data_IF_694940615448
#
_entry.id   IF_694940615448
#
_cell.length_a   1.000
_cell.length_b   1.000
_cell.length_c   1.000
_cell.angle_alpha   90.00
_cell.angle_beta   90.00
_cell.angle_gamma   90.00
#
_symmetry.space_group_name_H-M   'P 1'
#
loop_
_entity.id
_entity.type
_entity.pdbx_description
1 polymer ?
#
# COMPACT_ATOMS: atom_id res chain seq x y z
N UNK A 1 1.71 40.67 8.29
CA UNK A 1 2.98 39.82 8.66
C UNK A 1 2.64 38.83 9.54
N UNK A 2 1.46 38.77 10.89
CA UNK A 2 1.91 37.73 11.93
C UNK A 2 0.93 36.52 11.63
N UNK A 3 -0.37 37.35 10.73
CA UNK A 3 -1.06 36.01 9.49
C UNK A 3 -0.37 34.60 8.66
N UNK A 4 0.52 35.34 8.31
CA UNK A 4 1.44 34.55 7.41
C UNK A 4 2.49 33.69 8.18
N UNK A 5 3.08 34.07 9.08
CA UNK A 5 3.58 33.24 10.29
C UNK A 5 2.88 32.40 10.86
N UNK A 6 1.30 32.75 11.11
CA UNK A 6 0.60 31.67 11.85
C UNK A 6 0.17 30.70 11.14
N UNK A 7 -0.10 30.90 9.88
CA UNK A 7 -0.53 29.80 8.65
C UNK A 7 0.51 28.75 8.14
N UNK A 8 2.05 29.72 8.10
CA UNK A 8 3.35 28.54 8.17
C UNK A 8 3.29 27.49 9.32
N UNK A 9 3.36 28.27 10.76
CA UNK A 9 3.06 27.29 11.70
C UNK A 9 2.31 26.12 11.88
N UNK A 10 1.31 26.34 11.54
CA UNK A 10 -0.03 25.50 11.25
C UNK A 10 0.57 24.27 9.91
N UNK A 11 0.49 24.79 8.80
CA UNK A 11 0.59 23.63 8.27
C UNK A 11 1.93 23.12 8.19
N UNK A 12 2.73 23.39 8.96
CA UNK A 12 4.51 22.92 9.26
C UNK A 12 3.89 21.33 10.21
N UNK A 13 3.43 22.40 11.47
CA UNK A 13 2.57 20.79 12.49
C UNK A 13 2.09 19.74 11.98
N UNK A 14 0.81 20.57 10.95
CA UNK A 14 0.37 19.03 10.36
C UNK A 14 0.77 18.51 8.88
N UNK A 15 1.81 18.62 8.42
CA UNK A 15 2.57 18.03 7.77
C UNK A 15 3.45 16.63 8.97
N UNK A 16 4.35 17.34 10.00
CA UNK A 16 4.64 16.66 10.66
C UNK A 16 3.84 15.57 11.36
N UNK A 17 2.85 16.14 11.73
CA UNK A 17 1.54 15.06 12.25
C UNK A 17 1.46 14.01 11.24
N UNK A 18 0.77 14.17 10.13
CA UNK A 18 0.77 13.06 9.03
C UNK A 18 1.52 12.14 8.65
N UNK A 19 3.00 12.61 8.74
CA UNK A 19 4.31 11.81 8.70
C UNK A 19 4.23 10.70 9.81
N UNK A 20 4.15 11.37 10.98
CA UNK A 20 4.26 10.32 11.67
C UNK A 20 2.90 9.30 12.21
N UNK A 21 1.99 9.83 11.56
CA UNK A 21 0.85 8.70 11.95
C UNK A 21 1.52 7.71 10.94
N UNK A 22 1.11 7.86 9.46
CA UNK A 22 1.36 7.05 8.29
C UNK A 22 2.46 6.23 8.10
N UNK A 23 3.71 6.99 8.95
CA UNK A 23 4.93 6.20 9.21
C UNK A 23 4.98 5.73 9.97
N UNK A 24 4.43 5.39 11.36
CA UNK A 24 4.87 4.97 12.38
C UNK A 24 3.62 2.96 11.96
N UNK A 25 3.01 3.35 10.97
CA UNK A 25 2.61 1.76 10.71
C UNK A 25 3.02 0.64 9.92
N UNK A 26 4.85 1.29 9.55
CA UNK A 26 4.91 0.06 8.69
C UNK A 26 6.66 0.05 8.78
N UNK A 27 7.04 -0.02 9.88
CA UNK A 27 8.25 -0.34 9.80
C UNK A 27 8.23 -1.52 11.37
N UNK A 28 7.68 -2.38 10.79
CA UNK A 28 8.12 -4.02 11.55
C UNK A 28 9.02 -4.63 10.77
N UNK A 29 9.98 -5.59 11.57
CA UNK A 29 10.67 -6.80 9.95
C UNK A 29 9.43 -7.47 10.01
N UNK A 30 9.45 -7.48 8.33
CA UNK A 30 8.62 -8.25 8.12
C UNK A 30 9.21 -9.54 8.22
N UNK A 31 8.20 -9.76 9.15
CA UNK A 31 8.44 -11.75 9.47
C UNK A 31 8.29 -12.44 8.20
N UNK A 32 9.63 -13.14 7.92
CA UNK A 32 9.83 -14.14 6.90
C UNK A 32 8.44 -14.99 6.94
N UNK A 33 8.23 -14.60 5.73
CA UNK A 33 7.21 -15.84 4.83
C UNK A 33 7.28 -17.40 5.47
N UNK A 34 6.73 -18.03 6.12
CA UNK A 34 6.66 -19.49 6.36
C UNK A 34 7.06 -20.10 5.48
N UNK A 35 6.34 -19.60 4.28
CA UNK A 35 6.83 -20.61 3.23
C UNK A 35 8.57 -20.72 2.58
N UNK A 36 8.63 -22.05 2.39
CA UNK A 36 10.21 -21.90 1.64
C UNK A 36 10.32 -21.05 0.19
N UNK A 37 11.34 -20.83 0.27
CA UNK A 37 11.98 -19.71 -1.07
C UNK A 37 11.14 -20.21 -2.06
N UNK A 38 11.49 -21.86 -3.02
CA UNK A 38 11.04 -22.33 -3.35
C UNK A 38 9.55 -22.21 -4.08
N UNK A 39 8.66 -22.06 -3.10
CA UNK A 39 6.96 -21.62 -3.26
C UNK A 39 6.66 -20.17 -3.07
N UNK A 40 7.67 -19.53 -2.77
CA UNK A 40 7.34 -18.15 -2.76
C UNK A 40 6.87 -17.90 -4.28
N UNK A 41 6.20 -17.22 -4.18
CA UNK A 41 5.69 -16.33 -5.86
C UNK A 41 5.49 -17.48 -6.68
N UNK A 42 5.39 -18.51 -6.51
CA UNK A 42 4.57 -19.42 -7.57
C UNK A 42 3.77 -19.15 -7.94
N UNK A 43 2.88 -19.01 -8.80
CA UNK A 43 1.73 -18.82 -9.37
C UNK A 43 1.68 -20.46 -9.49
N UNK A 44 1.12 -21.35 -8.66
CA UNK A 44 0.44 -22.69 -8.48
C UNK A 44 -0.13 -22.56 -10.82
N UNK A 45 0.44 -22.89 -11.45
CA UNK A 45 0.15 -23.72 -12.70
C UNK A 45 0.06 -22.45 -14.35
N UNK A 46 1.61 -22.08 -14.66
CA UNK A 46 1.62 -21.48 -16.00
C UNK A 46 0.53 -22.49 -17.27
N UNK A 47 -0.30 -23.80 -16.55
CA UNK A 47 -0.38 -24.77 -17.20
C UNK A 47 -2.58 -25.66 -16.90
N UNK A 48 -2.70 -24.95 -15.67
CA UNK A 48 -3.78 -25.18 -15.07
C UNK A 48 -5.16 -24.48 -16.07
N UNK A 49 -5.99 -24.99 -16.47
CA UNK A 49 -7.15 -24.07 -17.32
C UNK A 49 -7.70 -23.69 -16.08
N UNK A 50 -8.15 -22.11 -16.03
CA UNK A 50 -8.19 -20.85 -15.53
C UNK A 50 -9.77 -21.70 -14.81
N UNK A 51 -9.40 -22.42 -13.57
CA UNK A 51 -10.64 -22.43 -12.64
C UNK A 51 -10.38 -21.28 -11.73
N UNK A 52 -12.04 -20.95 -11.73
CA UNK A 52 -12.03 -19.35 -11.65
C UNK A 52 -11.64 -18.57 -12.20
N UNK A 53 -12.54 -17.70 -13.44
CA UNK A 53 -12.47 -17.17 -14.09
C UNK A 53 -13.20 -16.30 -13.29
N UNK A 54 -12.96 -15.37 -12.38
CA UNK A 54 -14.05 -14.56 -11.63
C UNK A 54 -14.64 -13.86 -12.90
N UNK A 55 -16.14 -13.71 -12.57
CA UNK A 55 -17.05 -12.95 -13.88
C UNK A 55 -16.23 -11.34 -14.37
N UNK A 56 -15.97 -11.46 -15.95
CA UNK A 56 -15.37 -10.79 -16.13
C UNK A 56 -15.69 -9.07 -15.91
N UNK A 57 -15.34 -8.97 -15.01
CA UNK A 57 -15.97 -7.80 -13.87
C UNK A 57 -14.70 -6.86 -13.87
N UNK A 58 -15.13 -5.24 -14.66
CA UNK A 58 -14.26 -4.34 -15.05
C UNK A 58 -13.46 -4.26 -13.47
N UNK A 59 -12.08 -4.59 -12.85
CA UNK A 59 -11.57 -3.82 -11.62
C UNK A 59 -12.43 -2.27 -11.01
N UNK A 60 -12.42 -1.90 -10.09
CA UNK A 60 -13.01 -0.53 -9.67
C UNK A 60 -12.21 0.26 -9.99
N UNK A 61 -10.52 -0.22 -9.99
CA UNK A 61 -9.52 0.53 -10.58
C UNK A 61 -8.82 0.75 -11.77
N UNK A 62 -9.85 0.08 -12.78
CA UNK A 62 -9.32 -0.42 -14.04
C UNK A 62 -9.11 1.31 -14.76
N UNK A 63 -9.92 1.60 -14.25
CA UNK A 63 -9.98 3.49 -14.51
C UNK A 63 -8.94 4.50 -14.31
N UNK A 64 -8.28 4.25 -13.56
CA UNK A 64 -7.30 4.55 -12.73
C UNK A 64 -5.87 4.18 -13.25
N UNK A 65 -5.63 2.97 -13.90
CA UNK A 65 -4.69 2.82 -15.00
C UNK A 65 -3.99 3.05 -16.23
#
# INVERSE_FOLDING_TARGET
MSTLRVIVRITAVMCIAGIVVTGCGRKGNLDKPSTPIEQQNLRKNSSQPQQNTAPDRPFLLDPLL
#
